data_IF_664452284081
#
_entry.id   IF_664452284081
#
_cell.length_a   1.000
_cell.length_b   1.000
_cell.length_c   1.000
_cell.angle_alpha   90.00
_cell.angle_beta   90.00
_cell.angle_gamma   90.00
#
_symmetry.space_group_name_H-M   'P 1'
#
loop_
_entity.id
_entity.type
_entity.pdbx_description
1 polymer ?
#
# COMPACT_ATOMS: atom_id res chain seq x y z
N UNK A 1 4.43 15.19 1.43
CA UNK A 1 3.87 14.10 2.52
C UNK A 1 3.70 12.66 2.04
N UNK A 2 4.61 11.62 2.31
CA UNK A 2 3.79 10.36 1.74
C UNK A 2 3.16 9.42 2.41
N UNK A 3 2.47 8.34 1.48
CA UNK A 3 1.67 7.71 2.48
C UNK A 3 2.46 6.82 3.21
N UNK A 4 1.19 6.22 4.37
CA UNK A 4 1.99 5.30 5.26
C UNK A 4 1.46 4.13 4.71
N UNK A 5 2.06 2.78 4.59
CA UNK A 5 1.19 1.43 4.75
C UNK A 5 1.04 1.10 6.06
N UNK A 6 -0.13 0.48 6.21
CA UNK A 6 -0.56 -0.21 7.69
C UNK A 6 -1.32 -1.78 7.07
N UNK A 7 -1.08 -2.78 8.04
CA UNK A 7 -1.61 -4.06 7.66
C UNK A 7 -2.71 -4.15 8.58
N UNK A 8 -3.80 -4.90 8.18
CA UNK A 8 -5.46 -5.44 9.03
C UNK A 8 -5.66 -6.31 8.63
N UNK A 9 -5.98 -7.36 9.33
CA UNK A 9 -6.62 -8.52 9.13
C UNK A 9 -7.91 -8.28 8.47
N UNK A 10 -8.83 -7.45 8.30
CA UNK A 10 -10.05 -7.09 7.79
C UNK A 10 -9.59 -5.33 6.68
N UNK A 11 -9.81 -5.60 5.62
CA UNK A 11 -10.15 -3.86 5.37
C UNK A 11 -11.27 -3.72 4.80
N UNK A 12 -11.80 -2.48 4.99
CA UNK A 12 -13.18 -2.13 4.57
C UNK A 12 -12.83 -0.97 3.82
N UNK A 13 -12.32 0.03 4.03
CA UNK A 13 -11.93 1.01 4.01
C UNK A 13 -10.54 1.20 3.47
N UNK A 14 -9.80 1.28 2.02
CA UNK A 14 -8.17 0.55 1.74
C UNK A 14 -7.35 2.35 2.11
N UNK A 15 -8.17 2.97 1.62
CA UNK A 15 -7.29 4.02 1.82
C UNK A 15 -8.32 5.56 2.54
N UNK A 16 -7.50 6.24 3.59
CA UNK A 16 -8.11 7.30 4.83
C UNK A 16 -7.05 8.24 4.49
N UNK A 17 -7.53 9.63 3.56
CA UNK A 17 -6.93 11.18 3.24
C UNK A 17 -6.17 11.71 4.50
N UNK A 18 -7.34 11.59 5.86
CA UNK A 18 -7.06 12.26 6.49
C UNK A 18 -5.17 11.80 7.51
N UNK A 19 -5.48 10.62 7.35
CA UNK A 19 -4.00 9.96 7.86
C UNK A 19 -2.75 10.00 6.73
N UNK A 20 -3.36 10.22 5.66
CA UNK A 20 -3.23 9.67 4.15
C UNK A 20 -2.05 8.00 4.15
N UNK A 21 -3.43 7.47 5.22
CA UNK A 21 -2.64 5.57 5.39
C UNK A 21 -3.55 5.04 3.81
N UNK A 22 -2.54 3.92 3.58
CA UNK A 22 -3.21 3.07 2.39
C UNK A 22 -3.49 1.82 3.76
N UNK A 23 -4.23 0.92 3.65
CA UNK A 23 -4.16 -0.49 4.50
C UNK A 23 -4.72 -1.27 3.56
N UNK A 24 -3.97 -2.26 4.16
CA UNK A 24 -3.81 -3.78 2.86
C UNK A 24 -3.88 -4.60 3.96
N UNK A 25 -4.51 -6.43 3.64
CA UNK A 25 -4.83 -6.73 4.08
C UNK A 25 -3.86 -7.55 4.99
N UNK A 26 -3.39 -8.24 5.73
CA UNK A 26 -1.97 -8.64 6.53
C UNK A 26 -1.50 -10.47 5.90
N UNK A 27 -2.28 -10.75 5.23
CA UNK A 27 -2.00 -12.01 4.75
C UNK A 27 -2.04 -12.66 3.43
N UNK A 28 -1.43 -10.79 2.71
CA UNK A 28 -0.77 -10.85 1.57
C UNK A 28 0.06 -10.79 1.49
N UNK A 29 0.97 -11.84 0.31
CA UNK A 29 2.47 -11.87 -0.04
C UNK A 29 2.75 -10.39 -0.23
N UNK A 30 4.26 -9.99 -0.19
CA UNK A 30 4.92 -9.17 -0.63
C UNK A 30 4.64 -8.37 -1.96
N UNK A 31 4.20 -9.48 -3.48
CA UNK A 31 3.97 -8.84 -4.17
C UNK A 31 2.58 -8.48 -4.38
N UNK A 32 1.52 -9.65 -3.91
CA UNK A 32 0.11 -9.07 -3.62
C UNK A 32 0.13 -7.70 -3.01
N UNK A 33 1.18 -7.39 -1.80
CA UNK A 33 0.84 -6.16 -1.44
C UNK A 33 1.21 -5.33 -2.19
N UNK A 34 2.22 -5.43 -3.16
CA UNK A 34 2.50 -3.97 -3.65
C UNK A 34 1.59 -3.99 -5.12
N UNK A 35 0.75 -5.29 -5.43
CA UNK A 35 -0.15 -5.02 -6.52
C UNK A 35 -1.41 -4.36 -5.60
N UNK A 36 -1.91 -4.89 -4.21
CA UNK A 36 -2.87 -4.03 -3.69
C UNK A 36 -2.86 -2.26 -3.39
N UNK A 37 -1.42 -1.77 -3.15
CA UNK A 37 -0.97 -0.62 -3.05
C UNK A 37 -1.09 -0.08 -4.61
N UNK A 38 -0.57 -0.79 -5.43
CA UNK A 38 -0.57 -0.07 -6.69
C UNK A 38 -2.22 0.50 -6.64
N UNK A 39 -3.12 -0.38 -6.95
CA UNK A 39 -4.30 -0.81 -7.11
C UNK A 39 -5.07 1.06 -6.53
N UNK A 40 -4.73 0.93 -5.20
CA UNK A 40 -5.71 1.74 -3.95
C UNK A 40 -4.86 3.18 -5.16
N UNK A 41 -3.64 3.09 -5.30
CA UNK A 41 -2.88 4.46 -5.67
C UNK A 41 -3.29 4.74 -7.16
N UNK A 42 -3.98 3.75 -7.94
CA UNK A 42 -4.38 4.41 -9.72
C UNK A 42 -5.49 4.67 -9.87
N UNK A 43 -6.62 4.52 -8.95
CA UNK A 43 -7.84 4.74 -8.41
C UNK A 43 -8.05 6.22 -7.77
N UNK A 44 -6.44 6.78 -7.16
CA UNK A 44 -6.34 8.00 -7.18
C UNK A 44 -5.69 8.62 -7.78
N UNK A 45 -5.88 8.18 -8.74
CA UNK A 45 -5.51 9.08 -10.45
C UNK A 45 -3.50 8.83 -10.31
N UNK A 46 -3.02 8.60 -9.49
CA UNK A 46 -1.28 8.48 -9.75
C UNK A 46 -0.82 7.00 -10.20
N UNK A 47 -0.50 7.57 -11.42
CA UNK A 47 0.43 6.24 -12.35
C UNK A 47 1.14 5.35 -11.69
N UNK A 48 1.20 4.71 -11.90
CA UNK A 48 2.31 3.41 -11.47
C UNK A 48 3.27 2.53 -11.98
N UNK A 49 3.97 1.95 -11.64
CA UNK A 49 5.34 1.10 -12.45
C UNK A 49 4.93 -0.08 -12.56
N UNK A 50 4.96 -0.83 -13.68
CA UNK A 50 4.25 -2.31 -13.16
C UNK A 50 4.74 -2.91 -12.05
N UNK A 51 6.10 -2.67 -11.54
CA UNK A 51 6.66 -3.37 -10.49
C UNK A 51 7.43 -2.40 -9.31
N UNK A 52 7.07 -3.09 -8.24
CA UNK A 52 6.75 -2.30 -7.49
C UNK A 52 5.84 -0.96 -6.96
N UNK A 53 6.16 -0.05 -5.93
CA UNK A 53 5.00 0.86 -6.20
C UNK A 53 5.32 2.22 -5.79
N UNK A 54 4.92 3.75 -6.12
CA UNK A 54 5.17 4.72 -5.96
C UNK A 54 4.82 5.80 -5.22
N UNK A 55 4.61 6.68 -4.32
CA UNK A 55 3.91 7.45 -3.62
C UNK A 55 3.45 8.47 -5.25
N UNK A 56 2.56 9.52 -4.32
CA UNK A 56 2.30 10.47 -5.34
C UNK A 56 3.40 11.60 -5.02
N UNK A 57 4.50 11.49 -4.11
CA UNK A 57 5.75 12.53 -4.23
C UNK A 57 6.89 11.83 -5.12
N UNK A 58 6.24 10.82 -5.92
CA UNK A 58 7.27 9.72 -6.34
C UNK A 58 8.57 8.81 -6.27
N UNK A 59 8.68 9.24 -4.07
CA UNK A 59 9.18 8.40 -3.77
C UNK A 59 8.83 6.21 -3.90
N UNK A 60 9.76 6.01 -4.02
CA UNK A 60 9.27 4.07 -3.98
C UNK A 60 8.70 3.82 -2.77
N UNK A 61 7.69 2.96 -2.67
CA UNK A 61 7.38 2.34 -1.61
C UNK A 61 7.78 0.74 -1.72
N UNK A 62 8.29 0.56 -0.13
CA UNK A 62 8.63 -0.67 0.11
C UNK A 62 7.18 -1.39 0.66
N UNK A 63 6.58 -2.88 0.30
CA UNK A 63 5.79 -3.56 0.94
C UNK A 63 6.62 -3.63 2.12
N UNK A 64 5.20 -3.79 3.44
CA UNK A 64 5.74 -4.48 4.81
C UNK A 64 6.36 -5.63 4.11
N UNK A 65 7.45 -5.80 5.02
CA UNK A 65 8.32 -7.45 4.95
C UNK A 65 6.85 -7.67 5.75
N UNK A 66 6.92 -8.80 5.17
CA UNK A 66 5.98 -10.00 6.46
C UNK A 66 7.01 -10.55 7.18
N UNK A 67 7.57 -9.67 8.47
CA UNK A 67 7.64 -10.62 10.01
C UNK A 67 6.82 -10.58 10.60
N UNK A 68 6.75 -12.79 10.32
CA UNK A 68 5.64 -13.32 10.99
C UNK A 68 6.23 -12.88 12.39
N UNK A 69 5.06 -13.40 13.25
CA UNK A 69 4.91 -13.25 14.66
C UNK A 69 6.09 -14.03 15.24
N UNK A 70 6.80 -13.32 16.26
CA UNK A 70 8.01 -13.71 16.93
C UNK A 70 7.47 -14.26 18.08
#
# INVERSE_FOLDING_TARGET
MCVRIRTAARVIRPWDSDTNEITIPASLTPEDSALAIRAVLSELGIRQPHEGAICWCGARLTPPSIRGPS
#
